data_IF_319082788228
#
_entry.id   IF_319082788228
#
_cell.length_a   1.000
_cell.length_b   1.000
_cell.length_c   1.000
_cell.angle_alpha   90.00
_cell.angle_beta   90.00
_cell.angle_gamma   90.00
#
_symmetry.space_group_name_H-M   'P 1'
#
loop_
_entity.id
_entity.type
_entity.pdbx_description
1 polymer ?
#
# COMPACT_ATOMS: atom_id res chain seq x y z
N UNK A 1 13.27 -9.16 -1.15
CA UNK A 1 11.44 -9.16 -0.78
C UNK A 1 10.90 -8.36 -2.31
N UNK A 2 11.64 -7.66 -3.32
CA UNK A 2 11.33 -7.14 -4.54
C UNK A 2 11.40 -8.29 -5.79
N UNK A 3 12.14 -8.98 -5.10
CA UNK A 3 12.18 -10.16 -6.50
C UNK A 3 11.25 -11.47 -6.40
N UNK A 4 10.23 -11.43 -5.57
CA UNK A 4 9.57 -12.69 -4.66
C UNK A 4 8.41 -12.66 -5.54
N UNK A 5 7.89 -11.43 -5.96
CA UNK A 5 6.08 -11.64 -6.58
C UNK A 5 6.64 -10.58 -8.25
N UNK A 6 8.21 -10.51 -8.30
CA UNK A 6 8.33 -9.57 -9.55
C UNK A 6 7.41 -10.50 -10.65
N UNK A 7 7.41 -11.99 -10.99
CA UNK A 7 6.82 -12.43 -12.34
C UNK A 7 5.13 -12.42 -11.99
N UNK A 8 4.73 -12.18 -11.19
CA UNK A 8 3.25 -11.60 -10.96
C UNK A 8 3.05 -10.14 -11.72
N UNK A 9 4.07 -9.63 -11.60
CA UNK A 9 3.73 -7.94 -11.38
C UNK A 9 4.04 -7.53 -12.85
N UNK A 10 4.79 -8.02 -13.46
CA UNK A 10 4.95 -8.33 -15.12
C UNK A 10 4.31 -9.21 -15.91
N UNK A 11 3.03 -8.86 -16.16
CA UNK A 11 2.51 -9.79 -17.06
C UNK A 11 3.29 -10.17 -18.23
N UNK A 12 4.03 -9.67 -19.40
CA UNK A 12 4.73 -10.54 -20.23
C UNK A 12 5.81 -11.46 -19.59
N UNK A 13 6.30 -11.01 -18.49
CA UNK A 13 7.39 -12.18 -17.92
C UNK A 13 6.46 -13.20 -17.39
N UNK A 14 5.16 -13.41 -16.75
CA UNK A 14 5.11 -13.92 -16.45
C UNK A 14 3.72 -15.26 -17.95
N UNK A 15 3.62 -14.52 -18.87
CA UNK A 15 3.24 -15.26 -19.83
C UNK A 15 4.25 -16.37 -20.50
N UNK A 16 5.74 -15.79 -20.84
CA UNK A 16 6.84 -16.28 -20.70
C UNK A 16 7.25 -17.15 -20.00
N UNK A 17 6.79 -17.18 -18.89
CA UNK A 17 7.61 -17.86 -18.04
C UNK A 17 7.32 -19.58 -17.90
N UNK A 18 8.38 -20.41 -18.25
CA UNK A 18 8.58 -22.31 -17.87
C UNK A 18 7.52 -22.40 -16.84
N UNK A 19 7.06 -23.68 -17.23
CA UNK A 19 5.55 -24.82 -16.38
C UNK A 19 6.73 -24.69 -15.22
N UNK A 20 8.07 -25.19 -15.02
CA UNK A 20 8.50 -25.77 -14.18
C UNK A 20 9.30 -24.31 -13.14
N UNK A 21 9.60 -23.51 -14.12
CA UNK A 21 9.58 -22.29 -13.48
C UNK A 21 8.90 -21.87 -12.48
N UNK A 22 7.52 -21.61 -12.92
CA UNK A 22 6.60 -20.98 -12.31
C UNK A 22 6.16 -22.00 -11.22
N UNK A 23 6.00 -23.01 -11.38
CA UNK A 23 6.01 -24.11 -9.54
C UNK A 23 6.92 -24.13 -9.11
N UNK A 24 8.21 -23.90 -9.43
CA UNK A 24 9.31 -23.37 -8.36
C UNK A 24 9.13 -22.31 -7.71
N UNK A 25 8.78 -20.95 -8.12
CA UNK A 25 8.44 -20.27 -7.39
C UNK A 25 7.06 -19.98 -6.83
N UNK A 26 5.93 -20.90 -6.87
CA UNK A 26 4.67 -21.12 -5.96
C UNK A 26 5.19 -21.75 -5.04
N UNK A 27 6.09 -22.99 -4.97
CA UNK A 27 6.23 -23.73 -3.67
C UNK A 27 7.36 -22.89 -2.72
N UNK A 28 8.20 -21.97 -3.54
CA UNK A 28 8.85 -21.20 -2.51
C UNK A 28 7.95 -19.88 -1.86
N UNK A 29 7.21 -19.47 -2.78
CA UNK A 29 6.33 -18.68 -2.17
C UNK A 29 5.13 -19.66 -1.44
N UNK A 30 4.66 -20.32 -1.02
CA UNK A 30 4.05 -20.93 -0.07
C UNK A 30 5.30 -21.47 1.24
N UNK A 31 6.24 -21.38 0.89
CA UNK A 31 7.14 -21.67 2.18
C UNK A 31 7.72 -19.92 2.65
N UNK A 32 7.39 -18.97 1.98
CA UNK A 32 7.82 -17.54 2.48
C UNK A 32 6.38 -17.33 3.03
N UNK A 33 5.24 -17.47 3.07
CA UNK A 33 4.07 -17.38 3.62
C UNK A 33 3.51 -18.47 4.41
N UNK A 34 4.40 -19.12 4.90
CA UNK A 34 4.33 -19.92 6.01
C UNK A 34 4.61 -19.38 7.45
N UNK A 35 4.18 -19.73 8.58
CA UNK A 35 4.72 -19.61 9.91
C UNK A 35 4.57 -20.92 10.52
N UNK A 36 5.21 -21.30 10.84
CA UNK A 36 5.43 -22.86 12.02
C UNK A 36 4.70 -23.91 10.66
N UNK A 37 3.46 -24.23 11.48
CA UNK A 37 2.46 -25.11 10.44
C UNK A 37 1.46 -24.61 9.87
N UNK A 38 1.34 -23.66 9.92
CA UNK A 38 0.13 -22.79 9.16
C UNK A 38 0.69 -21.56 7.76
N UNK A 39 -0.18 -22.19 6.74
CA UNK A 39 0.21 -21.45 5.15
C UNK A 39 -0.89 -21.13 4.66
N UNK A 40 -0.40 -19.76 4.27
CA UNK A 40 -1.82 -18.72 3.83
C UNK A 40 -1.84 -19.15 2.69
N UNK A 41 -1.02 -20.21 1.62
CA UNK A 41 -1.24 -20.29 0.73
C UNK A 41 -0.48 -21.76 0.17
N UNK A 42 -1.18 -22.83 -0.72
CA UNK A 42 -1.20 -24.04 -0.90
C UNK A 42 -0.11 -23.82 -2.62
N UNK A 43 1.29 -24.09 -2.43
CA UNK A 43 1.87 -23.72 -3.92
C UNK A 43 1.98 -24.64 -4.97
N UNK A 44 1.29 -26.15 -4.58
CA UNK A 44 0.62 -26.73 -5.65
C UNK A 44 -0.24 -26.14 -6.39
N UNK A 45 -2.04 -26.17 -5.51
CA UNK A 45 -2.82 -25.49 -6.09
C UNK A 45 -2.42 -24.20 -6.22
N UNK A 46 -1.96 -22.91 -5.93
CA UNK A 46 -1.74 -21.97 -6.42
C UNK A 46 -0.42 -21.74 -8.17
N UNK A 47 0.35 -23.11 -8.22
CA UNK A 47 0.48 -23.65 -9.55
C UNK A 47 -0.88 -23.75 -10.45
N UNK A 48 -1.49 -24.43 -10.29
CA UNK A 48 -2.83 -25.26 -11.13
C UNK A 48 -3.88 -24.22 -11.46
N UNK A 49 -4.07 -22.96 -10.52
CA UNK A 49 -4.60 -21.99 -10.29
C UNK A 49 -3.94 -20.49 -11.32
N UNK A 50 -2.96 -20.46 -11.34
CA UNK A 50 -1.72 -19.31 -12.30
C UNK A 50 -1.83 -20.02 -13.61
N UNK A 51 -1.85 -21.52 -13.53
CA UNK A 51 -1.79 -21.88 -15.43
C UNK A 51 -3.48 -21.89 -15.80
N UNK A 52 -3.99 -21.98 -15.17
CA UNK A 52 -5.50 -21.29 -15.81
C UNK A 52 -5.74 -19.90 -15.87
N UNK A 53 -5.26 -19.14 -15.02
CA UNK A 53 -5.09 -17.80 -14.96
C UNK A 53 -3.82 -17.22 -16.75
N UNK A 54 -3.30 -17.99 -16.59
CA UNK A 54 -2.21 -18.02 -18.16
C UNK A 54 -3.18 -18.31 -19.27
N UNK A 55 -4.02 -19.23 -19.17
CA UNK A 55 -4.77 -19.48 -20.24
C UNK A 55 -5.64 -17.88 -20.54
N UNK A 56 -6.80 -17.78 -19.66
CA UNK A 56 -7.95 -16.62 -19.49
C UNK A 56 -7.07 -15.57 -20.29
N UNK A 57 -6.12 -14.97 -19.30
CA UNK A 57 -5.20 -13.58 -19.41
C UNK A 57 -5.25 -13.23 -21.26
N UNK A 58 -6.00 -12.85 -21.91
CA UNK A 58 -6.20 -11.95 -22.77
C UNK A 58 -5.06 -10.63 -22.95
N UNK A 59 -4.76 -10.38 -24.35
CA UNK A 59 -3.90 -9.16 -23.86
C UNK A 59 -3.87 -7.49 -23.20
N UNK A 60 -5.89 -7.60 -22.92
CA UNK A 60 -6.05 -6.58 -22.49
C UNK A 60 -5.72 -6.77 -20.65
N UNK A 61 -5.97 -7.82 -20.36
CA UNK A 61 -5.72 -7.88 -18.62
C UNK A 61 -3.97 -7.19 -18.21
N UNK A 62 -3.42 -7.04 -18.78
CA UNK A 62 -1.96 -6.87 -18.13
C UNK A 62 -1.65 -6.33 -17.25
N UNK A 63 -2.51 -5.63 -16.33
CA UNK A 63 -2.26 -4.71 -14.97
C UNK A 63 -3.08 -5.82 -13.86
N UNK A 64 -2.12 -5.53 -12.57
CA UNK A 64 -2.21 -6.39 -11.72
C UNK A 64 -3.63 -6.15 -11.15
N UNK A 65 -3.62 -5.12 -10.94
CA UNK A 65 -4.79 -4.34 -10.44
C UNK A 65 -6.22 -4.91 -11.15
N UNK A 66 -6.09 -5.08 -12.30
CA UNK A 66 -7.49 -5.73 -13.14
C UNK A 66 -6.93 -7.37 -12.94
N UNK A 67 -6.22 -7.68 -12.85
CA UNK A 67 -6.35 -9.56 -12.84
C UNK A 67 -6.99 -9.34 -11.21
N UNK A 68 -6.35 -8.67 -10.45
CA UNK A 68 -6.96 -8.87 -8.51
C UNK A 68 -8.85 -8.38 -8.90
N UNK A 69 -9.16 -7.41 -9.73
CA UNK A 69 -10.45 -7.47 -9.76
C UNK A 69 -10.93 -8.25 -10.36
N UNK A 70 -10.67 -9.07 -11.48
CA UNK A 70 -11.17 -10.67 -12.38
C UNK A 70 -11.03 -11.39 -11.20
N UNK A 71 -9.80 -12.03 -10.51
CA UNK A 71 -10.04 -12.84 -9.63
C UNK A 71 -11.12 -12.48 -8.71
N UNK A 72 -11.89 -11.50 -8.29
CA UNK A 72 -12.17 -11.11 -7.00
C UNK A 72 -13.43 -11.50 -6.98
N UNK A 73 -13.69 -11.63 -8.64
CA UNK A 73 -15.03 -11.87 -9.01
C UNK A 73 -15.53 -13.13 -9.84
N UNK A 74 -14.54 -13.73 -9.62
CA UNK A 74 -14.04 -15.55 -9.82
C UNK A 74 -13.97 -15.91 -8.66
N UNK A 75 -15.09 -16.79 -8.23
CA UNK A 75 -14.79 -18.08 -7.01
C UNK A 75 -13.76 -19.08 -7.07
N UNK A 76 -12.81 -19.04 -8.34
CA UNK A 76 -12.32 -20.03 -8.64
C UNK A 76 -11.05 -20.27 -8.39
N UNK A 77 -10.55 -18.87 -7.82
CA UNK A 77 -8.79 -18.89 -7.31
C UNK A 77 -8.53 -18.50 -6.39
N UNK A 78 -8.79 -19.46 -5.27
CA UNK A 78 -8.65 -19.18 -4.01
C UNK A 78 -6.89 -18.28 -3.57
N UNK A 79 -6.07 -19.48 -3.78
CA UNK A 79 -4.80 -19.09 -3.64
C UNK A 79 -4.37 -18.24 -4.27
N UNK A 80 -4.50 -17.64 -5.02
CA UNK A 80 -4.33 -16.85 -6.50
C UNK A 80 -4.86 -15.46 -5.92
N UNK A 81 -6.23 -15.11 -5.44
CA UNK A 81 -6.89 -14.24 -4.29
C UNK A 81 -5.80 -13.63 -3.30
N UNK A 82 -5.51 -14.35 -2.48
CA UNK A 82 -4.79 -14.69 -1.11
C UNK A 82 -3.64 -13.82 -2.16
N UNK A 83 -2.79 -14.68 -2.81
CA UNK A 83 -0.91 -13.84 -3.40
C UNK A 83 -1.24 -12.85 -3.93
N UNK A 84 -2.40 -12.19 -4.77
CA UNK A 84 -2.69 -11.16 -5.46
C UNK A 84 -2.86 -9.85 -4.21
N UNK A 85 -3.65 -10.27 -3.55
CA UNK A 85 -3.66 -9.64 -2.25
C UNK A 85 -2.55 -9.06 -1.30
N UNK A 86 -1.39 -9.77 -1.13
CA UNK A 86 -0.65 -9.97 -0.56
C UNK A 86 0.47 -8.90 -1.58
N UNK A 87 0.38 -9.36 -2.56
CA UNK A 87 1.69 -8.77 -3.53
C UNK A 87 0.90 -7.25 -3.39
N UNK A 88 -0.50 -6.62 -3.99
CA UNK A 88 -0.64 -5.28 -3.80
C UNK A 88 -0.63 -4.56 -2.53
N UNK A 89 -1.05 -5.03 -1.60
CA UNK A 89 -0.97 -4.83 0.23
C UNK A 89 0.58 -4.73 0.12
N UNK A 90 1.87 -5.36 0.21
CA UNK A 90 3.09 -5.18 -0.42
C UNK A 90 3.72 -4.04 -1.01
N UNK A 91 3.39 -4.20 -2.14
CA UNK A 91 3.52 -2.90 -3.09
C UNK A 91 2.72 -1.50 -3.04
N UNK A 92 1.87 -1.58 -2.23
CA UNK A 92 1.48 -0.23 -1.49
C UNK A 92 2.37 -0.03 -0.84
N UNK A 93 2.42 -0.74 0.22
CA UNK A 93 3.07 -0.31 1.12
C UNK A 93 4.48 0.10 1.43
N UNK A 94 5.30 -0.47 0.72
CA UNK A 94 6.65 -0.46 0.12
C UNK A 94 6.54 1.20 -0.52
N UNK A 95 5.55 1.30 -1.61
CA UNK A 95 5.75 2.59 -2.34
C UNK A 95 5.49 3.78 -1.26
N UNK A 96 4.24 3.68 -0.64
CA UNK A 96 3.98 4.57 0.19
C UNK A 96 5.28 4.36 1.20
N UNK A 97 6.41 4.26 1.66
CA UNK A 97 7.14 4.22 2.60
C UNK A 97 8.15 5.42 1.78
N UNK A 98 8.59 5.00 0.30
CA UNK A 98 9.85 5.03 -0.44
C UNK A 98 9.32 6.25 -0.52
N UNK A 99 7.98 6.62 -1.06
CA UNK A 99 7.22 8.51 -1.12
C UNK A 99 7.59 8.79 0.31
N UNK A 100 7.06 8.14 1.37
CA UNK A 100 7.53 9.01 2.64
C UNK A 100 8.65 9.75 3.23
N UNK A 101 9.98 8.82 2.71
CA UNK A 101 11.34 9.23 2.99
C UNK A 101 11.38 9.90 1.62
N UNK A 102 10.86 10.22 0.76
CA UNK A 102 11.38 10.67 -0.62
C UNK A 102 10.86 12.13 -0.09
N UNK A 103 9.56 12.48 0.47
CA UNK A 103 9.24 13.58 1.40
C UNK A 103 9.77 14.38 2.34
N UNK A 104 10.03 13.37 3.49
CA UNK A 104 11.24 13.51 4.25
C UNK A 104 12.62 14.24 3.99
N UNK A 105 13.44 13.25 3.12
CA UNK A 105 14.12 14.09 2.39
C UNK A 105 14.21 15.05 1.67
N UNK A 106 13.32 15.48 0.91
CA UNK A 106 12.94 17.10 0.69
C UNK A 106 12.55 18.04 1.66
N UNK A 107 11.92 17.75 2.63
CA UNK A 107 11.68 18.76 3.96
C UNK A 107 13.59 18.87 4.48
N UNK A 108 14.33 17.57 5.00
CA UNK A 108 15.31 17.99 5.22
C UNK A 108 16.56 18.76 4.72
N UNK A 109 16.54 18.56 3.16
CA UNK A 109 17.43 19.05 2.32
C UNK A 109 16.66 20.49 2.27
N UNK A 110 15.65 20.80 2.32
CA UNK A 110 15.05 22.18 1.83
C UNK A 110 15.28 23.29 3.19
N UNK A 111 15.11 22.65 4.44
CA UNK A 111 15.22 23.37 5.76
C UNK A 111 17.17 23.26 6.36
N UNK A 112 17.45 22.20 6.10
CA UNK A 112 18.96 22.08 5.98
C UNK A 112 19.55 22.10 7.38
N UNK A 113 18.41 22.15 8.26
CA UNK A 113 18.46 21.66 9.70
C UNK A 113 18.53 20.91 10.68
N UNK A 114 19.19 21.22 11.81
CA UNK A 114 19.50 20.73 12.76
C UNK A 114 17.81 20.96 13.74
N UNK A 115 16.60 20.55 12.76
CA UNK A 115 15.45 20.92 13.96
C UNK A 115 15.37 19.34 14.81
N UNK A 116 14.11 19.82 15.88
CA UNK A 116 14.00 19.14 16.77
C UNK A 116 12.99 17.91 15.64
N UNK A 117 13.00 16.41 16.36
CA UNK A 117 12.49 15.44 15.36
C UNK A 117 11.05 15.69 15.87
N UNK A 118 10.54 16.21 16.87
CA UNK A 118 8.81 16.22 16.89
C UNK A 118 8.64 17.52 15.89
N UNK A 119 8.96 18.17 15.96
CA UNK A 119 8.55 19.47 14.53
C UNK A 119 8.63 18.65 13.13
N UNK A 120 9.95 17.80 13.15
CA UNK A 120 10.36 17.45 11.84
C UNK A 120 8.99 16.55 11.42
N UNK A 121 8.66 15.68 12.30
CA UNK A 121 7.48 14.55 12.43
C UNK A 121 6.12 15.20 11.43
N UNK A 122 6.06 16.09 12.23
CA UNK A 122 4.88 16.99 11.67
C UNK A 122 4.77 17.53 10.91
N UNK A 123 5.79 18.10 10.41
CA UNK A 123 6.32 18.78 8.75
C UNK A 123 5.99 17.58 7.91
N UNK A 124 6.61 16.46 8.49
CA UNK A 124 6.75 14.95 7.28
C UNK A 124 5.12 14.72 6.96
N UNK A 125 4.47 14.44 8.40
CA UNK A 125 3.19 14.16 8.41
C UNK A 125 2.14 14.94 7.16
N UNK A 126 2.08 16.36 7.72
CA UNK A 126 1.66 17.73 6.67
C UNK A 126 1.79 17.13 5.51
N UNK A 127 3.01 17.07 4.79
CA UNK A 127 3.88 17.38 3.66
C UNK A 127 2.98 15.67 3.42
N UNK A 128 2.96 14.33 3.87
CA UNK A 128 2.62 13.14 3.19
C UNK A 128 0.79 13.52 2.84
N UNK A 129 0.24 14.38 3.50
CA UNK A 129 -1.44 14.41 3.66
C UNK A 129 -1.63 15.73 3.09
N UNK A 130 -0.61 16.19 1.99
CA UNK A 130 -0.91 17.24 1.40
C UNK A 130 -1.90 17.45 0.59
N UNK A 131 -1.80 16.49 -0.23
CA UNK A 131 -3.07 16.00 -1.16
C UNK A 131 -4.32 16.03 -0.59
N UNK A 132 -4.77 15.37 0.82
CA UNK A 132 -5.85 15.71 0.90
C UNK A 132 -6.38 17.17 1.96
N UNK A 133 -5.20 18.07 2.56
CA UNK A 133 -5.01 19.17 3.08
C UNK A 133 -6.02 20.22 1.89
N UNK A 134 -5.69 20.03 0.22
CA UNK A 134 -5.93 20.49 -0.51
C UNK A 134 -7.49 21.04 -0.85
N UNK A 135 -7.87 19.47 -0.39
CA UNK A 135 -9.41 19.48 -0.48
C UNK A 135 -10.42 20.25 0.77
N UNK A 136 -9.27 20.50 1.64
CA UNK A 136 -10.30 20.67 2.86
C UNK A 136 -10.38 22.29 2.48
N UNK A 137 -11.70 22.94 2.90
CA UNK A 137 -11.79 24.75 3.26
C UNK A 137 -10.70 25.28 4.49
N UNK A 138 -10.28 25.64 3.97
CA UNK A 138 -9.20 26.59 4.91
C UNK A 138 -10.48 27.78 5.55
N UNK A 139 -11.18 27.51 5.28
CA UNK A 139 -12.18 29.11 5.93
C UNK A 139 -12.91 28.76 6.88
N UNK A 140 -13.40 27.58 6.64
CA UNK A 140 -14.11 26.76 7.51
C UNK A 140 -13.41 25.75 8.63
N UNK A 141 -11.93 25.66 8.65
CA UNK A 141 -11.27 24.94 9.53
C UNK A 141 -10.51 26.42 10.07
N UNK A 142 -10.30 27.24 9.88
CA UNK A 142 -9.85 28.92 10.51
C UNK A 142 -10.96 29.08 11.46
N UNK A 143 -12.39 28.76 11.41
CA UNK A 143 -13.04 29.45 11.46
C UNK A 143 -13.79 28.29 12.91
N UNK A 144 -13.11 27.39 12.69
CA UNK A 144 -13.63 26.08 13.78
C UNK A 144 -12.52 26.35 14.95
N UNK A 145 -11.15 26.63 14.50
CA UNK A 145 -10.08 26.92 15.53
C UNK A 145 -10.22 28.08 15.93
N UNK A 146 -10.68 28.96 15.68
CA UNK A 146 -10.93 30.38 16.71
C UNK A 146 -12.52 30.61 17.35
N UNK A 147 -12.94 29.66 16.60
CA UNK A 147 -14.61 29.75 17.73
C UNK A 147 -14.07 28.81 19.10
N UNK A 148 -13.18 27.18 19.03
CA UNK A 148 -12.65 26.77 19.96
C UNK A 148 -11.86 27.28 20.97
N UNK A 149 -10.83 28.17 20.31
CA UNK A 149 -10.05 29.12 20.99
C UNK A 149 -10.70 30.27 21.87
N UNK A 150 -11.79 30.68 21.58
CA UNK A 150 -12.88 31.94 22.08
C UNK A 150 -13.58 31.22 23.16
N UNK A 151 -13.98 30.26 22.96
CA UNK A 151 -14.45 29.07 24.31
C UNK A 151 -13.47 28.97 24.99
N UNK A 152 -12.71 28.71 25.14
CA UNK A 152 -11.36 28.68 26.29
C UNK A 152 -11.12 29.88 26.72
N UNK A 153 -11.34 31.17 26.62
CA UNK A 153 -11.56 32.36 26.79
C UNK A 153 -12.59 32.79 27.44
N UNK A 154 -13.74 32.25 27.64
CA UNK A 154 -14.91 32.65 27.95
C UNK A 154 -15.09 31.94 29.35
N UNK A 155 -14.35 30.65 29.68
CA UNK A 155 -14.48 30.35 30.69
C UNK A 155 -13.51 31.03 31.76
N UNK A 156 -12.57 31.41 31.45
CA UNK A 156 -11.90 32.48 32.41
C UNK A 156 -12.08 33.74 33.08
N UNK A 157 -13.39 34.24 32.50
CA UNK A 157 -14.70 35.70 32.80
C UNK A 157 -15.44 35.73 33.62
N UNK A 158 -15.82 34.29 34.18
CA UNK A 158 -17.28 34.15 35.16
C UNK A 158 -16.56 33.59 36.11
N UNK A 159 -15.35 34.16 36.77
CA UNK A 159 -14.68 33.81 38.39
C UNK A 159 -14.34 35.37 38.90
N UNK A 160 -14.48 36.07 38.28
CA UNK A 160 -14.11 37.74 39.01
C UNK A 160 -15.46 38.38 39.23
N UNK A 161 -16.44 37.97 40.18
CA UNK A 161 -17.29 38.89 40.83
C UNK A 161 -18.08 38.85 41.25
#
# INVERSE_FOLDING_TARGET
YENMFDFLFDSNKFKILGEDELKKYCVNLEKILSFEDHYDINGLDLFSELKLLKEILTNEINIPLKIFNYIKRSCSFPNTYITYRILLTLHVTVTTAKRSFSKLKMIKSYLRSTMLQDRLNELNILSIKSEMLELLDYKTLINNFTAQKARKNNIKIIKLY
#
